data_IF_425424756011
#
_entry.id   IF_425424756011
#
_cell.length_a   1.000
_cell.length_b   1.000
_cell.length_c   1.000
_cell.angle_alpha   90.00
_cell.angle_beta   90.00
_cell.angle_gamma   90.00
#
_symmetry.space_group_name_H-M   'P 1'
#
loop_
_entity.id
_entity.type
_entity.pdbx_description
1 polymer ?
#
# COMPACT_ATOMS: atom_id res chain seq x y z
N UNK A 1 14.28 -1.65 5.80
CA UNK A 1 13.51 -0.62 4.61
C UNK A 1 12.44 -1.82 3.73
N UNK A 2 11.87 -1.02 3.01
CA UNK A 2 10.63 -2.66 2.44
C UNK A 2 10.80 -1.63 0.75
N UNK A 3 11.17 -2.04 -0.11
CA UNK A 3 10.58 -2.22 -1.61
C UNK A 3 9.18 -2.16 -2.10
N UNK A 4 8.77 -0.80 -2.25
CA UNK A 4 7.24 -0.93 -3.19
C UNK A 4 7.32 -1.13 -4.62
N UNK A 5 7.12 -2.22 -4.43
CA UNK A 5 6.90 -2.60 -6.31
C UNK A 5 5.66 -1.66 -6.75
N UNK A 6 6.49 -1.29 -7.96
CA UNK A 6 5.76 -0.23 -9.09
C UNK A 6 5.92 -0.64 -10.23
N UNK A 7 5.99 -1.77 -10.56
CA UNK A 7 6.02 -2.87 -11.97
C UNK A 7 4.18 -3.65 -12.28
N UNK A 8 3.88 -3.67 -10.96
CA UNK A 8 2.39 -4.08 -10.83
C UNK A 8 1.83 -3.14 -10.42
N UNK A 9 0.72 -3.36 -11.10
CA UNK A 9 -1.03 -2.36 -10.61
C UNK A 9 -1.63 -3.31 -9.56
N UNK A 10 -2.43 -2.79 -9.13
CA UNK A 10 -3.51 -2.99 -7.90
C UNK A 10 -3.94 -4.42 -7.99
N UNK A 11 -4.25 -4.53 -9.35
CA UNK A 11 -4.48 -5.98 -9.75
C UNK A 11 -3.78 -7.47 -9.90
N UNK A 12 -2.10 -6.57 -9.34
CA UNK A 12 -0.98 -7.89 -9.86
C UNK A 12 -0.87 -8.09 -10.99
N UNK A 13 -1.03 -7.25 -11.99
CA UNK A 13 -0.45 -7.18 -13.87
C UNK A 13 0.43 -6.32 -13.79
N UNK A 14 1.28 -6.81 -14.92
CA UNK A 14 2.30 -5.70 -14.95
C UNK A 14 1.97 -5.02 -15.78
N UNK A 15 3.01 -3.29 -15.63
CA UNK A 15 2.05 -2.88 -15.87
C UNK A 15 3.27 -2.52 -17.57
N UNK A 16 2.79 -1.80 -18.43
CA UNK A 16 3.59 -1.30 -19.88
C UNK A 16 4.78 -0.81 -19.57
N UNK A 17 5.51 -0.98 -20.17
CA UNK A 17 7.18 -0.78 -19.78
C UNK A 17 7.92 -1.29 -18.88
N UNK A 18 7.16 -2.02 -17.99
CA UNK A 18 8.32 -3.17 -17.07
C UNK A 18 8.28 -4.07 -17.54
N UNK A 19 9.68 -5.09 -16.99
CA UNK A 19 9.73 -6.29 -17.27
C UNK A 19 9.55 -7.17 -16.07
N UNK A 20 9.55 -8.52 -16.63
CA UNK A 20 9.47 -9.52 -14.98
C UNK A 20 10.70 -9.70 -14.26
N UNK A 21 10.72 -9.33 -13.26
CA UNK A 21 11.91 -9.68 -12.39
C UNK A 21 11.73 -11.26 -11.92
N UNK A 22 13.25 -12.08 -11.94
CA UNK A 22 13.24 -13.18 -11.81
C UNK A 22 13.36 -13.42 -10.15
N UNK A 23 13.07 -11.94 -9.33
CA UNK A 23 13.67 -12.44 -7.71
C UNK A 23 13.17 -11.07 -7.19
N UNK A 24 12.34 -11.07 -5.96
CA UNK A 24 12.21 -10.07 -5.43
C UNK A 24 12.24 -8.89 -5.06
N UNK A 25 13.42 -8.89 -4.89
CA UNK A 25 15.01 -7.83 -4.41
C UNK A 25 15.69 -7.26 -5.65
N UNK A 26 15.19 -7.55 -6.78
CA UNK A 26 15.69 -7.61 -7.95
C UNK A 26 14.23 -6.19 -8.47
N UNK A 27 13.58 -5.96 -7.74
CA UNK A 27 11.90 -5.37 -7.98
C UNK A 27 11.86 -3.90 -8.43
N UNK A 28 11.63 -2.84 -9.55
CA UNK A 28 11.49 -1.86 -9.24
C UNK A 28 10.50 -1.00 -8.54
N UNK A 29 11.06 0.00 -7.93
CA UNK A 29 10.19 0.42 -6.73
C UNK A 29 11.01 1.68 -5.69
N UNK A 30 10.51 2.33 -4.92
CA UNK A 30 10.61 3.09 -4.34
C UNK A 30 10.78 1.94 -2.96
N UNK A 31 11.87 2.78 -1.78
CA UNK A 31 12.58 2.26 -0.81
C UNK A 31 12.31 2.87 0.15
N UNK A 32 11.56 2.45 1.08
CA UNK A 32 11.14 3.51 2.36
C UNK A 32 11.21 2.76 3.76
N UNK A 33 11.27 3.08 5.24
CA UNK A 33 11.37 2.52 6.10
C UNK A 33 9.95 1.61 6.05
N UNK A 34 9.83 0.17 6.62
CA UNK A 34 8.32 -0.17 6.57
C UNK A 34 7.34 0.21 7.87
N UNK A 35 8.64 0.79 9.11
CA UNK A 35 8.12 1.81 9.80
C UNK A 35 8.30 3.18 10.24
N UNK A 36 7.24 4.04 10.11
CA UNK A 36 7.92 5.43 9.95
C UNK A 36 7.24 5.97 11.26
N UNK A 37 7.95 7.09 12.21
CA UNK A 37 7.53 7.49 13.15
C UNK A 37 6.91 9.22 12.72
N UNK A 38 6.04 9.31 13.81
CA UNK A 38 5.02 10.75 13.27
C UNK A 38 6.19 11.82 14.19
N UNK A 39 6.58 12.59 13.84
CA UNK A 39 7.31 13.58 14.67
C UNK A 39 6.69 14.20 15.24
N UNK A 40 5.31 14.53 15.32
CA UNK A 40 4.46 15.23 16.02
C UNK A 40 4.10 14.84 17.19
N UNK A 41 3.92 13.52 17.31
CA UNK A 41 3.62 12.82 18.93
C UNK A 41 4.37 11.27 18.60
N UNK A 42 5.47 11.60 18.08
CA UNK A 42 6.41 10.02 18.29
C UNK A 42 5.70 8.60 18.03
N UNK A 43 4.40 8.68 17.44
CA UNK A 43 3.95 7.30 17.55
C UNK A 43 4.26 6.63 16.27
N UNK A 44 4.85 5.29 16.04
CA UNK A 44 5.16 4.49 15.05
C UNK A 44 4.16 4.03 14.44
N UNK A 45 4.40 4.05 12.83
CA UNK A 45 2.60 3.87 11.99
C UNK A 45 3.74 2.46 10.84
N UNK A 46 2.86 1.74 10.77
CA UNK A 46 3.48 1.27 9.23
C UNK A 46 3.23 1.87 7.78
N UNK A 47 4.41 1.99 6.72
CA UNK A 47 4.50 2.59 5.92
C UNK A 47 4.48 0.75 4.55
N UNK A 48 3.73 0.08 4.63
CA UNK A 48 3.51 -0.81 4.20
C UNK A 48 2.74 -1.03 2.84
N UNK A 49 3.12 -1.63 1.73
CA UNK A 49 1.95 -1.77 0.49
C UNK A 49 2.47 -3.51 0.54
N UNK A 50 1.04 -4.08 0.06
CA UNK A 50 1.25 -5.40 -0.18
C UNK A 50 1.06 -5.86 -1.52
N UNK A 51 2.35 -5.52 -2.17
CA UNK A 51 1.93 -6.17 -3.46
C UNK A 51 2.90 -7.17 -4.09
N UNK A 52 2.87 -7.92 -5.32
CA UNK A 52 3.16 -9.44 -5.71
C UNK A 52 4.58 -9.52 -5.37
N UNK A 53 5.82 -8.34 -5.60
CA UNK A 53 6.98 -7.89 -5.55
C UNK A 53 7.67 -7.25 -4.43
N UNK A 54 6.57 -6.90 -3.16
CA UNK A 54 7.44 -6.55 -2.03
C UNK A 54 8.07 -6.91 -1.12
N UNK A 55 9.42 -6.41 -0.71
CA UNK A 55 10.26 -7.16 -0.17
C UNK A 55 11.30 -6.30 0.88
N UNK A 56 10.93 -6.72 2.04
CA UNK A 56 12.03 -6.56 3.15
C UNK A 56 13.83 -6.49 3.10
N UNK A 57 14.34 -5.82 2.77
CA UNK A 57 15.46 -5.38 2.50
C UNK A 57 16.12 -5.88 3.48
N UNK A 58 17.44 -7.09 3.42
CA UNK A 58 18.54 -7.77 4.30
C UNK A 58 18.03 -9.29 4.96
N UNK A 59 16.59 -9.21 4.19
CA UNK A 59 15.88 -10.97 4.83
C UNK A 59 16.35 -11.87 3.24
N UNK A 60 16.27 -12.50 3.96
CA UNK A 60 15.91 -14.20 2.99
C UNK A 60 14.42 -14.04 2.18
N UNK A 61 13.92 -14.90 0.67
CA UNK A 61 12.84 -13.99 0.31
C UNK A 61 12.07 -14.82 0.98
N UNK A 62 11.94 -16.13 1.56
CA UNK A 62 11.18 -16.55 2.18
C UNK A 62 10.77 -15.74 3.79
N UNK A 63 11.49 -15.20 4.46
CA UNK A 63 11.18 -14.86 5.71
C UNK A 63 10.75 -13.65 5.48
N UNK A 64 11.29 -12.70 4.38
CA UNK A 64 10.78 -11.54 3.77
C UNK A 64 8.94 -11.40 3.75
N UNK A 65 8.77 -12.79 2.76
CA UNK A 65 7.35 -12.88 2.15
C UNK A 65 6.54 -13.62 3.74
N UNK A 66 7.27 -14.33 4.56
CA UNK A 66 6.47 -14.37 5.48
C UNK A 66 6.04 -13.78 6.78
N UNK A 67 7.11 -12.59 6.89
CA UNK A 67 6.89 -11.42 7.72
C UNK A 67 5.66 -10.55 7.36
N UNK A 68 6.12 -10.23 6.09
CA UNK A 68 4.89 -9.30 5.19
C UNK A 68 3.91 -9.91 5.20
N UNK A 69 3.58 -10.97 5.41
CA UNK A 69 2.01 -11.75 5.58
C UNK A 69 1.37 -11.86 6.71
N UNK A 70 2.17 -12.24 7.74
CA UNK A 70 2.02 -11.50 9.20
C UNK A 70 1.63 -10.47 9.53
N UNK A 71 2.67 -9.69 9.27
CA UNK A 71 2.28 -8.54 9.46
C UNK A 71 0.48 -7.64 8.60
N UNK A 72 0.65 -8.24 7.53
CA UNK A 72 -0.67 -7.82 6.70
C UNK A 72 -2.01 -8.69 7.34
N UNK A 73 -1.77 -9.87 7.56
CA UNK A 73 -2.97 -10.26 8.52
C UNK A 73 -3.04 -9.58 9.46
N UNK A 74 -2.65 -8.87 10.32
CA UNK A 74 -2.73 -8.38 11.75
C UNK A 74 -3.14 -6.79 11.16
N UNK A 75 -2.75 -6.50 10.03
CA UNK A 75 -3.15 -5.27 9.40
C UNK A 75 -4.66 -5.03 8.51
N UNK A 76 -4.97 -5.89 8.74
CA UNK A 76 -6.49 -6.41 7.88
C UNK A 76 -7.21 -7.26 8.64
N UNK A 77 -7.45 -7.26 9.79
CA UNK A 77 -8.94 -7.48 10.24
C UNK A 77 -9.89 -6.83 10.48
N UNK A 78 -11.17 -7.66 10.99
CA UNK A 78 -12.37 -6.85 11.00
C UNK A 78 -12.00 -5.64 11.51
N UNK A 79 -11.48 -6.06 13.06
CA UNK A 79 -11.54 -5.00 14.18
C UNK A 79 -10.73 -3.70 14.00
N UNK A 80 -9.91 -3.77 12.89
CA UNK A 80 -9.21 -2.24 12.82
C UNK A 80 -9.58 -2.15 11.38
N UNK A 81 -10.21 -2.23 10.24
CA UNK A 81 -10.52 -2.56 8.86
C UNK A 81 -11.92 -1.75 9.39
N UNK A 82 -12.32 -0.66 8.18
CA UNK A 82 -13.56 0.42 7.84
C UNK A 82 -14.26 0.02 6.04
N UNK A 83 -15.44 -0.56 5.73
CA UNK A 83 -15.73 -0.17 5.06
C UNK A 83 -16.75 0.64 4.54
N UNK A 84 -16.41 1.83 3.69
CA UNK A 84 -17.42 2.56 3.30
C UNK A 84 -18.33 2.40 1.63
N UNK A 85 -19.43 2.60 2.52
CA UNK A 85 -20.65 2.45 1.17
C UNK A 85 -20.76 3.75 0.80
N UNK A 86 -20.51 4.09 -0.20
CA UNK A 86 -20.54 5.51 -0.59
C UNK A 86 -22.21 5.90 -1.69
N UNK A 87 -22.24 6.83 -0.98
CA UNK A 87 -23.21 7.58 -1.74
C UNK A 87 -23.16 9.18 -2.68
N UNK A 88 -24.25 9.41 -3.49
CA UNK A 88 -23.69 10.14 -4.07
C UNK A 88 -23.89 11.70 -3.00
N UNK A 89 -22.67 12.38 -3.07
CA UNK A 89 -22.26 13.65 -2.46
C UNK A 89 -21.60 13.26 -1.28
N UNK A 90 -21.42 12.26 -0.93
CA UNK A 90 -20.08 11.92 -0.26
C UNK A 90 -19.26 12.33 0.09
N UNK A 91 -18.51 13.06 0.83
CA UNK A 91 -16.98 13.09 1.04
C UNK A 91 -16.39 12.97 1.84
N UNK A 92 -14.73 11.83 1.67
CA UNK A 92 -13.94 11.31 2.50
C UNK A 92 -13.28 11.73 2.35
N UNK A 93 -12.31 12.00 3.69
CA UNK A 93 -10.96 13.31 3.73
C UNK A 93 -9.99 11.98 4.41
N UNK A 94 -8.80 11.69 4.15
CA UNK A 94 -8.06 10.71 5.39
C UNK A 94 -6.47 11.25 5.06
N UNK A 95 -5.58 10.69 5.56
CA UNK A 95 -4.56 11.05 5.78
C UNK A 95 -3.52 9.93 5.21
N UNK A 96 -3.36 9.91 4.27
CA UNK A 96 -2.82 8.76 3.29
C UNK A 96 -1.65 8.26 3.94
N UNK A 97 -0.93 8.75 4.65
CA UNK A 97 0.13 8.01 5.99
C UNK A 97 -0.05 7.40 6.69
N UNK A 98 -1.14 7.31 7.20
CA UNK A 98 -2.00 6.38 8.24
C UNK A 98 -3.12 5.70 8.49
N UNK A 99 -3.49 5.54 6.36
CA UNK A 99 -4.28 4.41 6.34
C UNK A 99 -4.42 3.67 5.02
N UNK A 100 -4.08 2.66 5.29
CA UNK A 100 -3.96 1.85 3.99
C UNK A 100 -5.92 1.76 3.20
N UNK A 101 -5.78 1.24 2.01
CA UNK A 101 -6.87 1.36 1.69
C UNK A 101 -7.08 0.94 0.37
N UNK A 102 -8.49 0.16 0.39
CA UNK A 102 -8.72 -0.77 -1.08
C UNK A 102 -9.81 -0.29 -1.58
N UNK A 103 -9.57 -1.12 -2.56
CA UNK A 103 -11.03 -0.77 -3.50
C UNK A 103 -11.49 -2.24 -3.69
N UNK A 104 -12.65 -2.73 -3.53
CA UNK A 104 -13.38 -4.01 -3.89
C UNK A 104 -13.71 -3.66 -5.23
N UNK A 105 -13.74 -4.95 -5.53
CA UNK A 105 -14.41 -5.24 -7.45
C UNK A 105 -15.83 -4.55 -7.22
N UNK A 106 -16.16 -4.18 -8.64
CA UNK A 106 -17.55 -3.73 -8.86
C UNK A 106 -18.25 -4.25 -10.51
N UNK A 107 -19.25 -4.30 -10.36
CA UNK A 107 -20.01 -4.84 -11.60
C UNK A 107 -18.69 -3.86 -12.43
N UNK A 108 -18.34 -4.33 -14.25
CA UNK A 108 -18.00 -3.64 -14.84
C UNK A 108 -18.92 -2.72 -15.59
N UNK A 109 -19.55 -3.00 -15.79
CA UNK A 109 -21.03 -2.34 -16.43
C UNK A 109 -21.63 -1.45 -15.79
N UNK A 110 -21.10 -0.94 -14.49
CA UNK A 110 -22.03 -0.33 -13.67
C UNK A 110 -21.09 1.22 -13.58
N UNK A 111 -21.59 2.10 -13.82
CA UNK A 111 -21.35 3.49 -14.10
C UNK A 111 -20.56 4.04 -12.62
N UNK A 112 -19.83 4.02 -12.20
CA UNK A 112 -18.62 4.64 -11.19
C UNK A 112 -17.77 5.80 -11.70
N UNK A 113 -18.15 6.90 -10.79
CA UNK A 113 -17.48 8.24 -11.67
C UNK A 113 -17.16 8.88 -9.61
N UNK A 114 -15.59 8.95 -9.40
CA UNK A 114 -15.28 9.53 -8.49
C UNK A 114 -13.86 10.48 -8.91
N UNK A 115 -14.62 11.63 -7.71
CA UNK A 115 -13.28 12.57 -8.08
C UNK A 115 -12.19 12.55 -6.87
N UNK A 116 -11.43 12.82 -6.87
CA UNK A 116 -10.53 12.40 -5.94
C UNK A 116 -8.92 13.66 -6.35
N UNK A 117 -8.46 14.33 -4.99
CA UNK A 117 -7.81 15.13 -4.84
C UNK A 117 -6.83 15.32 -4.44
N UNK A 118 -5.24 15.41 -4.10
CA UNK A 118 -4.54 15.14 -2.96
C UNK A 118 -3.68 16.23 -2.53
N UNK A 119 -3.77 16.65 -1.49
CA UNK A 119 -3.23 17.95 -0.89
C UNK A 119 -1.11 17.14 -0.41
N UNK A 120 -0.76 17.70 -1.18
CA UNK A 120 1.28 17.32 -0.95
C UNK A 120 1.10 17.94 0.09
N UNK A 121 1.63 17.39 0.79
CA UNK A 121 2.27 16.96 2.59
C UNK A 121 3.69 17.61 2.58
N UNK A 122 4.30 18.17 3.63
CA UNK A 122 5.54 18.87 3.66
C UNK A 122 6.55 17.56 4.30
N UNK A 123 5.55 16.46 4.71
CA UNK A 123 6.88 15.27 5.62
C UNK A 123 7.37 14.29 4.26
N UNK A 124 9.15 14.89 4.70
CA UNK A 124 10.01 13.84 4.52
C UNK A 124 9.89 12.27 5.54
N UNK A 125 9.91 11.35 4.45
CA UNK A 125 9.79 9.90 4.48
C UNK A 125 11.20 9.64 5.21
N UNK A 126 11.47 10.49 6.20
CA UNK A 126 13.05 9.77 6.34
C UNK A 126 12.81 8.68 8.07
#
# INVERSE_FOLDING_TARGET
>A
MIIHDSSHNSAGMLRKGFKKVSRPDLTPGARHPAVITNPQNNKKRLFLGRRPNAYILGLKINESEKLLNDIWYHATTEEITWTQNWEVGDLLIWKNLYVLHKRDAFDPNSRRIMHRTQIKGNDNLN
#
